data_IF_034850756504
#
_entry.id   IF_034850756504
#
_cell.length_a   1.000
_cell.length_b   1.000
_cell.length_c   1.000
_cell.angle_alpha   90.00
_cell.angle_beta   90.00
_cell.angle_gamma   90.00
#
_symmetry.space_group_name_H-M   'P 1'
#
loop_
_entity.id
_entity.type
_entity.pdbx_description
1 polymer ?
#
# COMPACT_ATOMS: atom_id res chain seq x y z
N UNK A 1 -38.45 -4.78 23.22
CA UNK A 1 -37.43 -3.73 22.86
C UNK A 1 -37.10 -3.42 21.49
N UNK A 2 -37.06 -1.86 21.49
CA UNK A 2 -37.55 -0.90 20.02
C UNK A 2 -36.91 -1.58 19.46
N UNK A 3 -37.27 -1.94 17.89
CA UNK A 3 -36.82 -2.25 16.52
C UNK A 3 -36.24 -1.42 16.01
N UNK A 4 -34.56 -0.66 16.42
CA UNK A 4 -34.22 0.31 14.99
C UNK A 4 -34.78 0.30 14.27
N UNK A 5 -35.11 1.57 13.64
CA UNK A 5 -35.12 1.78 11.82
C UNK A 5 -34.03 1.17 11.27
N UNK A 6 -34.23 1.04 9.93
CA UNK A 6 -33.45 0.74 8.97
C UNK A 6 -32.38 1.91 9.02
N UNK A 7 -32.97 3.21 8.95
CA UNK A 7 -32.19 4.40 8.83
C UNK A 7 -31.42 4.61 10.13
N UNK A 8 -31.88 3.73 11.52
CA UNK A 8 -30.98 4.64 12.51
C UNK A 8 -29.71 3.34 12.56
N UNK A 9 -29.92 2.07 12.31
CA UNK A 9 -28.87 1.43 11.85
C UNK A 9 -27.64 1.69 10.63
N UNK A 10 -28.29 2.51 9.91
CA UNK A 10 -27.11 3.03 8.98
C UNK A 10 -26.49 3.95 9.44
N UNK A 11 -27.26 5.23 10.40
CA UNK A 11 -26.54 6.72 10.97
C UNK A 11 -25.47 5.82 11.97
N UNK A 12 -25.87 4.72 12.66
CA UNK A 12 -25.27 3.74 13.54
C UNK A 12 -23.84 3.51 13.10
N UNK A 13 -23.58 2.45 11.70
CA UNK A 13 -22.87 2.03 11.29
C UNK A 13 -22.28 3.50 10.75
N UNK A 14 -22.56 4.44 10.25
CA UNK A 14 -21.51 5.33 9.93
C UNK A 14 -21.08 6.41 10.88
N UNK A 15 -21.63 6.64 12.19
CA UNK A 15 -21.00 6.99 13.33
C UNK A 15 -19.83 6.13 13.68
N UNK A 16 -19.98 4.65 13.95
CA UNK A 16 -19.29 3.87 14.25
C UNK A 16 -17.76 3.99 13.22
N UNK A 17 -17.99 3.65 11.98
CA UNK A 17 -16.96 3.83 11.24
C UNK A 17 -16.43 4.93 11.42
N UNK A 18 -16.70 6.42 11.42
CA UNK A 18 -15.80 7.72 11.29
C UNK A 18 -15.26 7.43 12.81
N UNK A 19 -15.78 7.12 14.08
CA UNK A 19 -15.28 6.84 15.68
C UNK A 19 -14.39 5.93 15.59
N UNK A 20 -14.06 4.82 14.43
CA UNK A 20 -13.12 3.81 14.33
C UNK A 20 -12.10 4.48 14.00
N UNK A 21 -12.43 5.31 12.66
CA UNK A 21 -10.97 5.50 12.11
C UNK A 21 -9.40 6.31 12.91
N UNK A 22 -10.94 7.42 14.15
CA UNK A 22 -10.13 8.02 15.13
C UNK A 22 -9.42 7.75 15.82
N UNK A 23 -9.71 6.07 16.74
CA UNK A 23 -9.69 5.09 17.69
C UNK A 23 -7.95 4.74 17.22
N UNK A 24 -8.06 4.15 15.82
CA UNK A 24 -7.36 3.46 15.62
C UNK A 24 -6.00 4.51 15.76
N UNK A 25 -6.31 5.61 14.72
CA UNK A 25 -5.32 6.58 15.33
C UNK A 25 -4.83 7.04 16.24
N UNK A 26 -5.24 7.29 17.26
CA UNK A 26 -5.10 7.49 18.40
C UNK A 26 -3.78 6.44 19.39
N UNK A 27 -5.00 4.76 19.19
CA UNK A 27 -4.09 4.00 19.71
C UNK A 27 -2.75 3.72 18.96
N UNK A 28 -2.24 3.84 18.11
CA UNK A 28 -1.54 3.32 17.35
C UNK A 28 -0.17 4.68 17.50
N UNK A 29 -1.16 6.43 17.93
CA UNK A 29 0.00 7.04 18.36
C UNK A 29 0.52 6.88 19.76
N UNK A 30 -0.69 6.52 20.42
CA UNK A 30 -0.38 6.46 21.80
C UNK A 30 0.85 4.67 22.50
N UNK A 31 0.53 3.70 21.47
CA UNK A 31 1.15 2.68 21.58
C UNK A 31 2.56 2.90 21.28
N UNK A 32 3.06 3.66 20.16
CA UNK A 32 4.17 4.53 19.61
C UNK A 32 4.37 3.14 18.94
N UNK A 33 6.21 3.20 18.68
CA UNK A 33 6.84 2.71 17.90
C UNK A 33 7.15 0.98 18.44
N UNK A 34 6.08 0.68 19.65
CA UNK A 34 6.66 -0.39 20.60
C UNK A 34 6.14 -1.87 20.23
N UNK A 35 7.49 -2.93 20.46
CA UNK A 35 7.46 -3.91 20.01
C UNK A 35 6.72 -5.35 20.21
N UNK A 36 5.43 -4.81 21.26
CA UNK A 36 4.40 -5.44 21.79
C UNK A 36 3.44 -6.48 21.08
N UNK A 37 3.53 -6.05 19.49
CA UNK A 37 2.97 -6.56 18.52
C UNK A 37 1.38 -7.15 19.36
N UNK A 38 0.53 -6.92 19.85
CA UNK A 38 -0.61 -7.62 19.54
C UNK A 38 -1.51 -7.10 18.84
N UNK A 39 -1.10 -6.07 17.99
CA UNK A 39 -1.89 -5.54 16.81
C UNK A 39 -2.62 -6.62 15.87
N UNK A 40 -1.42 -7.66 15.41
CA UNK A 40 -1.93 -8.51 14.30
C UNK A 40 -2.90 -9.67 14.91
N UNK A 41 -2.67 -9.63 16.34
CA UNK A 41 -4.25 -10.70 16.94
C UNK A 41 -5.43 -10.16 17.26
N UNK A 42 -5.10 -8.30 17.47
CA UNK A 42 -6.16 -8.00 16.97
C UNK A 42 -7.45 -8.02 15.66
N UNK A 43 -5.98 -7.65 14.41
CA UNK A 43 -6.37 -7.58 13.62
C UNK A 43 -7.66 -9.12 12.71
N UNK A 44 -6.39 -10.25 13.31
CA UNK A 44 -7.43 -11.83 12.85
C UNK A 44 -8.38 -11.69 13.89
N UNK A 45 -8.57 -11.26 15.10
CA UNK A 45 -10.13 -11.19 15.80
C UNK A 45 -10.75 -10.35 15.13
N UNK A 46 -10.68 -9.53 14.53
CA UNK A 46 -11.63 -8.89 13.46
C UNK A 46 -12.27 -9.05 12.44
N UNK A 47 -11.13 -10.05 11.81
CA UNK A 47 -11.79 -10.49 10.11
C UNK A 47 -12.17 -11.82 10.96
N UNK A 48 -11.89 -12.50 11.66
CA UNK A 48 -12.91 -13.71 12.42
C UNK A 48 -13.99 -13.08 12.95
N UNK A 49 -14.50 -12.05 13.26
CA UNK A 49 -15.66 -11.51 13.87
C UNK A 49 -16.79 -10.59 12.69
N UNK A 50 -15.70 -10.15 11.60
CA UNK A 50 -16.38 -10.02 10.48
C UNK A 50 -16.73 -11.35 9.70
N UNK A 51 -16.01 -12.63 9.37
CA UNK A 51 -16.61 -13.90 9.44
C UNK A 51 -17.95 -14.03 10.12
N UNK A 52 -18.10 -13.72 11.41
CA UNK A 52 -19.19 -14.45 12.18
C UNK A 52 -20.57 -13.33 11.95
N UNK A 53 -20.32 -12.08 11.90
CA UNK A 53 -21.06 -10.53 11.60
C UNK A 53 -21.57 -11.54 10.16
N UNK A 54 -21.08 -12.15 9.02
CA UNK A 54 -21.81 -11.93 7.52
C UNK A 54 -22.59 -13.50 7.85
N UNK A 55 -22.07 -14.33 8.42
CA UNK A 55 -22.70 -15.79 8.99
C UNK A 55 -23.77 -15.53 9.58
N UNK A 56 -23.75 -14.72 10.34
CA UNK A 56 -25.07 -14.24 11.32
C UNK A 56 -26.27 -13.32 10.29
N UNK A 57 -25.56 -12.44 10.24
CA UNK A 57 -26.52 -11.25 8.93
C UNK A 57 -26.90 -11.48 7.68
N UNK A 58 -26.96 -12.75 7.28
CA UNK A 58 -27.03 -13.41 5.84
C UNK A 58 -28.36 -12.92 5.49
N UNK A 59 -29.54 -12.78 6.48
CA UNK A 59 -30.99 -12.77 6.78
C UNK A 59 -31.02 -11.15 6.96
N UNK A 60 -30.11 -10.47 6.98
CA UNK A 60 -29.97 -8.86 6.96
C UNK A 60 -30.66 -7.94 6.33
N UNK A 61 -31.81 -7.22 6.43
CA UNK A 61 -32.41 -6.21 5.21
C UNK A 61 -31.32 -4.70 4.96
N UNK A 62 -30.18 -4.79 5.40
CA UNK A 62 -29.48 -4.01 5.35
C UNK A 62 -28.72 -3.80 4.25
N UNK A 63 -28.41 -2.98 3.68
CA UNK A 63 -27.33 -2.90 2.33
C UNK A 63 -25.94 -3.66 2.65
N UNK A 64 -25.61 -4.34 1.18
CA UNK A 64 -24.15 -4.88 1.44
C UNK A 64 -22.92 -3.96 2.33
N UNK A 65 -23.02 -2.88 1.72
CA UNK A 65 -22.25 -1.38 1.94
C UNK A 65 -21.78 -1.57 4.11
N UNK A 66 -23.30 -1.22 4.39
CA UNK A 66 -23.79 -0.84 5.71
C UNK A 66 -23.29 -2.44 6.58
N UNK A 67 -23.27 -3.95 5.69
CA UNK A 67 -23.28 -5.16 6.42
C UNK A 67 -22.22 -5.53 6.47
N UNK A 68 -20.92 -5.36 5.87
CA UNK A 68 -19.43 -6.02 5.90
C UNK A 68 -19.01 -4.78 5.09
N UNK A 69 -18.86 -4.22 3.53
CA UNK A 69 -18.14 -3.67 2.91
C UNK A 69 -17.28 -2.51 3.88
N UNK A 70 -17.63 -1.75 4.79
CA UNK A 70 -17.36 -0.54 5.68
C UNK A 70 -16.54 -1.35 6.86
N UNK A 71 -16.93 -2.58 7.10
CA UNK A 71 -15.71 -3.61 8.16
C UNK A 71 -14.77 -3.88 7.43
N UNK A 72 -14.76 -4.19 6.16
CA UNK A 72 -13.53 -4.43 5.12
C UNK A 72 -12.55 -3.10 5.37
N UNK A 73 -13.25 -1.89 5.04
CA UNK A 73 -12.08 -0.93 4.73
C UNK A 73 -11.76 -0.20 6.17
N UNK A 74 -12.69 -0.56 6.97
CA UNK A 74 -12.27 -0.50 8.48
C UNK A 74 -10.82 -1.25 8.71
N UNK A 75 -11.18 -2.74 8.33
CA UNK A 75 -10.13 -3.88 8.36
C UNK A 75 -8.62 -3.37 7.86
N UNK A 76 -8.79 -2.70 6.50
CA UNK A 76 -7.69 -2.92 5.60
C UNK A 76 -7.42 -1.35 5.65
N UNK A 77 -8.01 -0.39 6.36
CA UNK A 77 -7.38 0.70 7.10
C UNK A 77 -6.28 0.93 8.19
N UNK A 78 -6.83 -0.58 8.92
CA UNK A 78 -6.33 -0.73 10.32
C UNK A 78 -4.96 -1.37 10.00
N UNK A 79 -5.02 -2.35 9.46
CA UNK A 79 -3.66 -2.48 8.67
C UNK A 79 -2.69 -2.14 8.33
N UNK A 80 -3.00 -0.84 6.78
CA UNK A 80 -2.20 -0.02 6.39
C UNK A 80 -1.85 1.16 7.80
N UNK A 81 -2.67 1.79 8.42
CA UNK A 81 -2.19 2.28 9.44
C UNK A 81 -0.83 2.11 10.73
N UNK A 82 -1.23 0.44 10.59
CA UNK A 82 -0.25 -0.82 11.76
C UNK A 82 1.06 -0.61 10.96
N UNK A 83 1.18 -0.69 9.99
CA UNK A 83 1.94 -1.05 8.99
C UNK A 83 2.79 0.50 8.97
N UNK A 84 1.99 1.71 9.19
CA UNK A 84 3.12 2.63 9.25
C UNK A 84 4.30 2.82 10.65
N UNK A 85 3.30 2.79 11.87
CA UNK A 85 3.87 2.83 12.80
C UNK A 85 5.04 1.14 13.09
N UNK A 86 5.32 0.35 12.19
CA UNK A 86 6.16 -0.68 12.09
C UNK A 86 7.16 -0.18 11.49
N UNK A 87 8.63 -0.16 12.16
CA UNK A 87 9.75 -0.16 11.42
C UNK A 87 9.79 -1.03 9.77
N UNK A 88 10.31 -0.40 8.98
CA UNK A 88 10.25 -1.44 8.05
C UNK A 88 11.25 -2.73 7.62
N UNK A 89 11.99 -2.52 9.11
CA UNK A 89 13.02 -3.61 8.92
C UNK A 89 12.50 -4.99 10.08
N UNK A 90 11.65 -4.46 10.40
CA UNK A 90 10.72 -5.32 11.74
C UNK A 90 10.01 -6.31 11.35
N UNK A 91 10.23 -7.60 12.02
CA UNK A 91 9.39 -8.88 11.51
C UNK A 91 8.41 -8.65 11.83
N UNK A 92 7.40 -7.76 12.23
CA UNK A 92 5.61 -7.46 12.69
C UNK A 92 5.26 -7.26 11.15
N UNK A 93 6.35 -6.81 10.30
CA UNK A 93 5.90 -6.43 8.99
C UNK A 93 5.13 -7.22 8.39
N UNK A 94 6.38 -8.61 7.82
CA UNK A 94 6.22 -10.16 7.87
C UNK A 94 4.87 -10.42 8.55
N UNK A 95 4.71 -10.29 9.81
CA UNK A 95 3.34 -10.87 10.50
C UNK A 95 2.09 -9.80 9.42
N UNK A 96 2.13 -9.15 9.36
CA UNK A 96 0.67 -7.93 8.39
C UNK A 96 0.64 -9.09 7.41
N UNK A 97 1.84 -8.72 6.68
CA UNK A 97 1.71 -9.55 5.55
C UNK A 97 0.97 -11.07 5.34
N UNK A 98 1.63 -11.93 6.39
CA UNK A 98 0.61 -13.04 6.80
C UNK A 98 -1.08 -12.99 7.11
N UNK A 99 -0.82 -11.70 7.70
CA UNK A 99 -2.46 -12.13 8.01
C UNK A 99 -3.37 -11.72 6.94
N UNK A 100 -2.97 -10.73 5.70
CA UNK A 100 -3.47 -10.10 4.61
C UNK A 100 -3.81 -11.73 3.49
N UNK A 101 -3.01 -12.54 3.77
CA UNK A 101 -2.77 -14.07 3.19
C UNK A 101 -3.43 -14.67 3.79
N UNK A 102 -3.75 -14.94 5.22
CA UNK A 102 -4.01 -15.90 6.07
C UNK A 102 -6.15 -15.17 5.70
N UNK A 103 -6.39 -13.85 5.63
CA UNK A 103 -7.93 -13.61 4.96
C UNK A 103 -7.91 -14.38 3.33
N UNK A 104 -7.00 -13.85 2.63
CA UNK A 104 -7.15 -14.67 1.36
C UNK A 104 -7.04 -15.75 0.49
N UNK A 105 -6.44 -16.97 2.04
CA UNK A 105 -7.02 -18.38 1.75
C UNK A 105 -7.82 -18.73 2.86
N UNK A 106 -8.38 -18.22 3.59
CA UNK A 106 -9.66 -18.72 3.69
C UNK A 106 -10.73 -19.06 2.92
N UNK A 107 -10.62 -18.58 1.62
CA UNK A 107 -11.37 -18.38 0.32
C UNK A 107 -12.43 -18.26 0.36
N UNK A 108 -13.50 -18.20 -0.39
CA UNK A 108 -14.41 -17.74 -0.71
C UNK A 108 -15.83 -18.22 0.28
N UNK A 109 -16.52 -17.41 1.07
CA UNK A 109 -17.09 -17.70 1.80
C UNK A 109 -18.70 -17.65 0.98
N UNK A 110 -19.16 -18.55 1.34
CA UNK A 110 -20.94 -18.86 1.18
C UNK A 110 -21.91 -19.25 2.34
N UNK A 111 -22.88 -18.38 1.78
CA UNK A 111 -24.28 -18.89 3.07
C UNK A 111 -25.40 -19.54 1.62
N UNK A 112 -26.58 -20.21 2.48
CA UNK A 112 -27.12 -20.66 1.83
C UNK A 112 -28.07 -19.38 2.03
N UNK A 113 -28.76 -19.16 1.39
CA UNK A 113 -30.29 -17.89 0.86
C UNK A 113 -31.57 -18.45 1.89
N UNK A 114 -32.90 -17.95 1.57
CA UNK A 114 -33.58 -18.49 1.91
C UNK A 114 -34.46 -19.26 1.10
N UNK A 115 -33.94 -19.60 0.27
CA UNK A 115 -34.24 -20.91 -1.06
C UNK A 115 -33.44 -21.71 -0.95
N UNK A 116 -32.41 -21.93 -0.30
CA UNK A 116 -31.52 -23.32 0.26
C UNK A 116 -30.25 -23.12 -0.51
N UNK A 117 -30.19 -22.21 -1.41
CA UNK A 117 -28.69 -22.25 -2.87
C UNK A 117 -28.33 -21.69 -1.85
N UNK A 118 -26.44 -21.71 -2.38
CA UNK A 118 -24.96 -21.44 -2.08
C UNK A 118 -25.43 -20.03 -2.84
N UNK A 119 -25.19 -19.42 -2.30
CA UNK A 119 -24.95 -17.71 -2.57
C UNK A 119 -23.17 -17.81 -1.75
N UNK A 120 -22.42 -16.75 -3.26
CA UNK A 120 -20.78 -16.49 -2.44
C UNK A 120 -21.15 -15.06 -2.08
N UNK A 121 -20.42 -14.81 -1.31
CA UNK A 121 -19.97 -13.85 -0.69
C UNK A 121 -19.42 -12.76 -1.65
N UNK A 122 -20.31 -11.55 -1.80
CA UNK A 122 -19.45 -10.59 -3.04
C UNK A 122 -19.72 -9.18 -2.30
N UNK A 123 -18.69 -8.41 -2.59
CA UNK A 123 -18.90 -6.87 -2.78
C UNK A 123 -18.59 -6.16 -3.70
N UNK A 124 -18.85 -5.13 -3.94
CA UNK A 124 -18.68 -4.34 -4.99
C UNK A 124 -17.23 -4.26 -5.76
N UNK A 125 -16.31 -5.02 -4.95
CA UNK A 125 -14.78 -5.05 -5.54
C UNK A 125 -14.22 -6.85 -5.70
N UNK A 126 -15.70 -7.55 -5.37
CA UNK A 126 -15.34 -8.94 -5.92
C UNK A 126 -15.79 -9.88 -4.52
N UNK A 127 -14.85 -10.70 -4.66
CA UNK A 127 -15.15 -11.80 -3.27
C UNK A 127 -14.72 -11.44 -2.14
N UNK A 128 -15.22 -11.75 -1.27
CA UNK A 128 -14.67 -11.31 0.14
C UNK A 128 -13.83 -11.40 1.12
N UNK A 129 -13.25 -12.59 0.55
CA UNK A 129 -11.23 -12.74 0.54
C UNK A 129 -10.86 -13.54 -0.06
N UNK A 130 -11.21 -14.42 -1.24
CA UNK A 130 -10.10 -14.48 -2.19
C UNK A 130 -9.34 -13.32 -3.05
N UNK A 131 -10.38 -12.24 -2.87
CA UNK A 131 -9.81 -11.23 -3.40
C UNK A 131 -9.63 -9.88 -2.69
N UNK A 132 -9.69 -9.99 -1.56
CA UNK A 132 -9.40 -9.07 -0.60
C UNK A 132 -9.93 -7.50 -0.45
N UNK A 133 -11.01 -7.16 -1.20
CA UNK A 133 -11.99 -5.99 -1.99
C UNK A 133 -11.62 -4.77 -1.04
N UNK A 134 -11.21 -3.75 -1.24
CA UNK A 134 -11.09 -2.40 -1.22
C UNK A 134 -9.37 -2.06 -0.56
N UNK A 135 -8.72 -3.32 -0.15
CA UNK A 135 -7.51 -3.10 0.11
C UNK A 135 -6.61 -1.99 -0.77
N UNK A 136 -6.43 -2.55 -2.57
CA UNK A 136 -6.18 -1.23 -3.26
C UNK A 136 -6.13 0.14 -2.78
N UNK A 137 -7.49 0.07 -2.67
CA UNK A 137 -7.94 1.55 -2.36
C UNK A 137 -7.74 2.50 -1.02
N UNK A 138 -7.53 1.38 -0.27
CA UNK A 138 -7.43 1.68 1.38
C UNK A 138 -5.80 2.17 1.12
N UNK A 139 -4.82 1.64 0.63
CA UNK A 139 -3.35 1.97 0.61
C UNK A 139 -3.05 2.62 -0.38
N UNK A 140 -3.86 2.41 -1.48
CA UNK A 140 -3.70 3.86 -2.15
C UNK A 140 -4.29 5.46 -1.75
N UNK A 141 -4.92 5.22 -0.83
CA UNK A 141 -5.92 6.69 0.14
C UNK A 141 -4.47 6.80 0.61
N UNK A 142 -4.02 5.71 1.65
CA UNK A 142 -2.74 6.05 2.93
C UNK A 142 -1.32 6.57 2.11
N UNK A 143 -1.39 5.83 0.56
CA UNK A 143 -0.05 6.38 -0.30
C UNK A 143 -0.19 8.03 -0.36
N UNK A 144 -1.56 8.39 -1.17
CA UNK A 144 -2.02 9.61 -1.44
C UNK A 144 -1.82 10.72 -0.12
N UNK A 145 -1.95 10.31 1.49
CA UNK A 145 -2.03 10.91 2.13
C UNK A 145 -0.95 11.06 2.61
N UNK A 146 0.52 10.86 2.54
CA UNK A 146 1.71 10.73 2.71
C UNK A 146 2.30 11.69 2.60
N UNK A 147 2.08 13.20 2.13
CA UNK A 147 2.36 14.10 1.75
C UNK A 147 2.73 14.52 3.16
N UNK A 148 1.49 14.65 4.02
CA UNK A 148 1.79 15.10 5.35
C UNK A 148 2.12 14.04 6.42
N UNK A 149 2.76 13.00 6.49
CA UNK A 149 3.74 12.17 7.32
C UNK A 149 4.81 11.98 6.92
N UNK A 150 5.45 12.11 8.11
CA UNK A 150 6.95 11.49 8.67
C UNK A 150 7.79 10.78 7.32
N UNK A 151 8.85 11.17 6.82
CA UNK A 151 9.60 10.12 5.64
C UNK A 151 9.73 8.87 6.54
N UNK A 152 9.85 8.64 8.14
CA UNK A 152 10.12 6.95 8.59
C UNK A 152 8.88 6.50 8.07
N UNK A 153 7.45 6.95 8.20
CA UNK A 153 6.35 6.41 8.23
C UNK A 153 6.03 5.83 6.59
N UNK A 154 6.63 7.07 5.59
CA UNK A 154 6.29 6.38 4.41
C UNK A 154 7.62 5.67 4.09
N UNK A 155 8.24 5.28 4.10
CA UNK A 155 9.43 4.26 4.34
C UNK A 155 8.84 3.23 4.60
N UNK A 156 8.25 2.68 6.25
CA UNK A 156 7.88 1.59 6.87
C UNK A 156 6.48 1.62 5.89
N UNK A 157 5.78 2.25 5.41
CA UNK A 157 4.23 1.82 4.61
C UNK A 157 4.50 1.49 3.51
N UNK A 158 5.95 1.79 2.88
CA UNK A 158 6.20 1.37 1.41
C UNK A 158 6.46 -0.39 1.15
N UNK A 159 7.55 -0.37 2.77
CA UNK A 159 8.23 -1.77 2.65
C UNK A 159 7.26 -2.70 3.21
N UNK A 160 5.38 -2.27 3.74
CA UNK A 160 4.37 -3.08 3.67
C UNK A 160 4.39 -3.63 2.30
N UNK A 161 3.49 -2.54 1.42
CA UNK A 161 3.31 -2.25 0.54
C UNK A 161 4.07 -3.29 -0.60
N UNK A 162 5.48 -2.90 -0.45
CA UNK A 162 5.97 -3.91 -1.61
C UNK A 162 6.48 -5.72 -1.53
N UNK A 163 6.43 -5.46 0.31
CA UNK A 163 5.93 -7.29 0.73
C UNK A 163 4.62 -7.64 0.12
N UNK A 164 3.54 -6.73 0.49
CA UNK A 164 2.20 -7.23 -0.02
C UNK A 164 1.84 -8.23 -1.58
N UNK A 165 2.65 -6.84 -2.52
CA UNK A 165 2.61 -6.80 -3.91
C UNK A 165 3.89 -8.33 -3.91
N UNK A 166 4.88 -8.39 -4.04
CA UNK A 166 5.84 -9.58 -3.74
C UNK A 166 5.26 -10.73 -4.17
N UNK A 167 4.53 -11.06 -2.87
CA UNK A 167 4.02 -12.16 -2.91
C UNK A 167 1.98 -12.42 -3.58
N UNK A 168 1.97 -11.56 -4.99
CA UNK A 168 0.60 -11.22 -5.46
C UNK A 168 -0.33 -11.66 -4.32
N UNK A 169 -0.30 -10.32 -3.62
CA UNK A 169 -1.73 -9.75 -3.25
C UNK A 169 -2.17 -9.03 -4.50
N UNK A 170 -3.74 -8.65 -4.83
CA UNK A 170 -4.20 -8.34 -5.47
C UNK A 170 -3.41 -7.86 -6.88
N UNK A 171 -2.46 -8.25 -7.30
CA UNK A 171 -1.38 -8.18 -8.46
C UNK A 171 -2.91 -7.68 -10.04
N UNK A 172 -1.96 -6.91 -11.08
CA UNK A 172 -0.98 -6.12 -10.55
C UNK A 172 -0.88 -4.86 -9.84
N UNK A 173 -2.28 -4.44 -9.43
CA UNK A 173 -2.76 -3.20 -8.76
C UNK A 173 -2.26 -2.43 -7.91
N UNK A 174 -1.71 -3.19 -6.99
CA UNK A 174 -0.79 -3.02 -5.84
C UNK A 174 0.72 -2.14 -6.51
N UNK A 175 1.10 -2.55 -7.57
CA UNK A 175 2.19 -2.23 -8.49
C UNK A 175 2.41 -0.33 -8.49
N UNK A 176 0.95 -0.17 -8.82
CA UNK A 176 0.59 1.28 -8.91
C UNK A 176 1.09 2.21 -8.06
N UNK A 177 1.31 1.70 -6.92
CA UNK A 177 1.63 2.34 -5.74
C UNK A 177 3.26 2.49 -6.07
N UNK A 178 4.23 1.52 -6.32
CA UNK A 178 5.37 1.30 -6.58
C UNK A 178 5.65 2.97 -7.35
N UNK A 179 4.71 2.57 -8.82
CA UNK A 179 5.49 3.78 -9.86
C UNK A 179 5.24 4.97 -9.42
N UNK A 180 4.03 5.43 -8.32
CA UNK A 180 4.10 6.76 -7.87
C UNK A 180 5.39 6.69 -6.86
N UNK A 181 5.60 5.85 -6.09
CA UNK A 181 6.95 6.34 -5.17
C UNK A 181 8.06 6.40 -5.72
N UNK A 182 8.75 5.69 -7.11
CA UNK A 182 9.29 5.76 -7.93
C UNK A 182 9.45 7.09 -9.12
N UNK A 183 8.69 7.21 -9.88
CA UNK A 183 7.80 8.88 -10.03
C UNK A 183 8.46 10.08 -9.22
N UNK A 184 8.18 9.87 -8.00
CA UNK A 184 7.85 11.24 -7.29
C UNK A 184 9.56 11.07 -7.12
N UNK A 185 10.74 9.90 -6.85
CA UNK A 185 11.65 9.79 -6.04
C UNK A 185 12.92 10.10 -7.34
N UNK A 186 12.47 9.47 -8.60
CA UNK A 186 13.57 9.27 -9.28
C UNK A 186 12.98 10.31 -10.58
N UNK A 187 12.15 10.30 -10.76
CA UNK A 187 11.36 11.05 -12.46
C UNK A 187 11.08 12.53 -12.08
N UNK A 188 11.36 13.08 -10.91
CA UNK A 188 11.08 14.67 -10.79
C UNK A 188 11.91 14.92 -10.03
N UNK A 189 11.55 16.56 -10.49
CA UNK A 189 12.97 17.25 -10.72
C UNK A 189 12.27 18.09 -8.75
N UNK A 190 13.64 17.21 -7.75
CA UNK A 190 13.79 17.90 -6.08
C UNK A 190 14.48 17.54 -6.37
N UNK A 191 15.09 18.87 -5.06
CA UNK A 191 15.96 19.28 -4.37
C UNK A 191 16.25 17.67 -3.67
N UNK A 192 17.89 17.76 -3.26
CA UNK A 192 18.28 16.42 -3.04
C UNK A 192 18.22 16.06 -1.31
N UNK A 193 18.12 17.64 -0.88
CA UNK A 193 18.11 17.54 0.98
C UNK A 193 16.83 18.51 1.18
N UNK A 194 16.40 18.52 2.20
CA UNK A 194 15.29 19.54 3.21
C UNK A 194 16.02 21.05 2.74
N UNK A 195 15.76 22.06 2.18
CA UNK A 195 16.67 22.90 2.35
C UNK A 195 15.95 23.82 4.18
N UNK A 196 16.92 23.73 4.95
CA UNK A 196 17.21 24.41 5.69
C UNK A 196 16.21 25.92 6.16
N UNK A 197 16.28 26.07 5.07
CA UNK A 197 16.01 27.92 5.38
C UNK A 197 14.08 27.73 5.58
N UNK A 198 13.81 28.73 6.74
CA UNK A 198 12.60 28.37 7.60
C UNK A 198 11.57 28.85 6.82
N UNK A 199 11.14 28.75 5.87
CA UNK A 199 9.95 28.79 5.52
C UNK A 199 9.31 28.20 6.01
N UNK A 200 7.64 28.37 6.46
CA UNK A 200 6.87 27.72 7.03
C UNK A 200 5.90 27.73 5.98
N UNK A 201 6.06 27.33 4.56
CA UNK A 201 5.32 27.15 3.44
C UNK A 201 4.65 25.39 3.67
N UNK A 202 3.56 25.51 4.13
CA UNK A 202 2.72 24.17 4.09
C UNK A 202 2.93 23.41 2.52
N UNK A 203 2.96 23.86 1.57
CA UNK A 203 3.78 22.71 0.76
C UNK A 203 4.82 22.83 0.22
N UNK A 204 5.76 23.00 1.22
CA UNK A 204 6.83 21.56 1.13
C UNK A 204 7.04 20.34 0.31
N UNK A 205 7.52 20.62 -0.52
CA UNK A 205 7.45 19.56 -1.57
C UNK A 205 8.61 18.58 -1.04
N UNK A 206 8.82 17.32 -0.91
CA UNK A 206 9.70 16.37 -0.05
C UNK A 206 10.50 16.23 -0.80
N UNK A 207 11.88 16.16 -0.38
CA UNK A 207 13.12 16.38 -0.86
C UNK A 207 13.47 15.03 -1.21
N UNK A 208 14.06 14.42 -2.35
CA UNK A 208 15.13 12.96 -2.29
C UNK A 208 15.33 12.34 -1.08
N UNK A 209 15.96 12.99 -0.68
CA UNK A 209 16.54 12.43 1.19
C UNK A 209 15.39 11.88 1.28
N UNK A 210 14.20 12.79 1.59
CA UNK A 210 13.01 12.32 2.45
C UNK A 210 11.98 11.00 1.37
N UNK A 211 12.41 10.56 0.65
CA UNK A 211 11.78 9.80 -0.25
C UNK A 211 12.89 8.28 -0.78
N UNK A 212 13.68 8.61 -0.88
CA UNK A 212 14.65 7.16 -1.31
C UNK A 212 14.41 6.26 -0.42
N UNK A 213 14.19 6.33 0.89
CA UNK A 213 14.08 5.64 2.15
C UNK A 213 12.81 4.57 1.51
N UNK A 214 11.75 5.13 0.96
CA UNK A 214 10.75 4.56 0.46
C UNK A 214 11.15 3.54 -1.21
N UNK A 215 11.47 4.65 -1.93
CA UNK A 215 11.63 3.88 -2.88
C UNK A 215 12.75 2.13 -2.91
N UNK A 216 13.52 2.85 -2.06
CA UNK A 216 14.93 1.60 -1.81
C UNK A 216 14.29 0.50 -1.03
N UNK A 217 13.05 0.52 -0.27
CA UNK A 217 12.03 -0.53 0.48
C UNK A 217 11.45 -1.27 -1.07
N UNK A 218 10.58 -0.73 -1.92
CA UNK A 218 10.02 -1.22 -3.47
C UNK A 218 11.25 -2.65 -4.01
N UNK A 219 12.84 -2.37 -4.14
CA UNK A 219 13.70 -2.38 -4.88
C UNK A 219 13.95 -3.39 -3.86
N UNK A 220 14.07 -3.54 -2.93
CA UNK A 220 14.51 -4.70 -2.02
C UNK A 220 13.41 -5.52 -1.35
N UNK A 221 12.11 -5.07 -1.33
CA UNK A 221 11.08 -6.69 -0.92
C UNK A 221 10.53 -7.21 -2.44
N UNK A 222 10.52 -6.18 -3.37
CA UNK A 222 9.68 -6.52 -4.22
C UNK A 222 10.56 -6.31 -6.00
N UNK A 223 11.93 -6.00 -6.01
CA UNK A 223 12.69 -5.89 -6.65
C UNK A 223 12.64 -7.02 -8.25
N UNK A 224 12.68 -8.11 -8.14
CA UNK A 224 12.30 -9.18 -9.10
C UNK A 224 10.88 -8.93 -9.70
N UNK A 225 9.76 -8.76 -9.13
CA UNK A 225 8.59 -8.19 -9.59
C UNK A 225 8.28 -6.91 -10.24
N UNK A 226 9.01 -6.22 -10.00
CA UNK A 226 9.25 -4.70 -10.53
C UNK A 226 10.08 -5.42 -11.99
N UNK A 227 11.33 -6.02 -11.76
CA UNK A 227 12.06 -6.58 -13.07
C UNK A 227 10.93 -7.31 -14.12
N UNK A 228 10.25 -8.19 -13.34
CA UNK A 228 9.19 -8.91 -14.82
C UNK A 228 8.21 -8.14 -14.83
N UNK A 229 7.71 -7.12 -14.38
CA UNK A 229 6.53 -5.96 -14.82
C UNK A 229 7.04 -5.35 -16.08
N UNK A 230 8.25 -4.85 -15.54
CA UNK A 230 9.44 -3.61 -17.07
C UNK A 230 9.64 -4.23 -17.84
N UNK A 231 9.88 -5.63 -17.92
CA UNK A 231 9.68 -7.07 -18.88
C UNK A 231 8.40 -6.94 -19.70
N UNK A 232 7.52 -7.32 -18.96
CA UNK A 232 6.39 -7.30 -19.89
C UNK A 232 5.61 -6.26 -20.15
N UNK A 233 5.91 -4.84 -20.10
CA UNK A 233 5.48 -3.41 -20.12
C UNK A 233 4.61 -3.15 -19.67
N UNK A 234 4.47 -3.76 -18.66
CA UNK A 234 2.86 -4.00 -17.93
C UNK A 234 2.38 -2.41 -17.46
N UNK A 235 1.32 -2.10 -18.28
CA UNK A 235 0.67 -0.44 -18.65
C UNK A 235 -0.13 -0.65 -16.88
N UNK A 236 -1.19 0.11 -16.91
CA UNK A 236 -2.15 0.06 -15.90
C UNK A 236 -2.92 1.55 -16.81
N UNK A 237 -4.24 0.93 -16.58
CA UNK A 237 -5.24 2.48 -17.32
C UNK A 237 -5.63 3.62 -16.25
N UNK A 238 -4.34 3.90 -15.62
CA UNK A 238 -4.84 4.61 -14.54
C UNK A 238 -3.51 6.36 -14.82
N UNK A 239 -3.82 7.35 -14.35
CA UNK A 239 -2.79 8.45 -14.50
C UNK A 239 -1.43 8.67 -14.24
N UNK A 240 -0.75 7.41 -14.35
CA UNK A 240 0.98 7.40 -13.81
C UNK A 240 1.78 7.35 -14.86
N UNK A 241 1.55 8.35 -15.22
CA UNK A 241 2.61 9.17 -16.50
C UNK A 241 3.86 9.24 -15.71
N UNK A 242 4.75 9.09 -16.59
CA UNK A 242 6.34 9.32 -16.72
C UNK A 242 6.53 10.86 -15.90
N UNK A 243 7.03 10.95 -14.70
CA UNK A 243 7.71 12.19 -14.55
C UNK A 243 8.26 12.65 -15.14
N UNK A 244 8.04 14.49 -15.12
CA UNK A 244 8.96 15.21 -15.89
C UNK A 244 10.36 14.76 -16.66
N UNK A 245 11.48 14.45 -15.67
CA UNK A 245 12.60 13.82 -15.75
C UNK A 245 12.72 12.40 -16.98
N UNK A 246 11.69 11.97 -16.88
CA UNK A 246 11.69 10.94 -17.49
C UNK A 246 11.20 11.17 -18.89
N UNK A 247 10.49 12.03 -19.36
CA UNK A 247 9.67 12.68 -20.26
C UNK A 247 10.88 13.53 -20.87
N UNK A 248 11.62 14.24 -20.36
CA UNK A 248 12.58 15.17 -21.36
C UNK A 248 13.79 14.05 -21.36
N UNK A 249 13.63 12.82 -21.03
CA UNK A 249 14.78 11.91 -21.55
C UNK A 249 13.83 11.59 -22.77
N UNK A 250 12.73 11.33 -23.21
CA UNK A 250 11.86 10.69 -24.14
C UNK A 250 12.02 9.38 -23.73
N UNK A 251 11.39 8.81 -22.68
CA UNK A 251 11.24 7.14 -22.06
C UNK A 251 9.85 7.10 -22.65
N UNK A 252 10.14 5.88 -23.24
CA UNK A 252 8.84 5.29 -23.64
C UNK A 252 8.48 4.10 -23.20
N UNK A 253 7.45 3.25 -22.94
CA UNK A 253 5.73 3.84 -23.00
C UNK A 253 5.96 5.12 -21.76
N UNK A 254 4.64 6.19 -22.17
CA UNK A 254 4.60 6.88 -21.21
C UNK A 254 3.84 6.87 -19.97
N UNK A 255 3.27 5.44 -19.90
CA UNK A 255 2.61 4.81 -18.55
C UNK A 255 3.24 3.70 -18.44
N UNK A 256 2.97 3.07 -17.30
CA UNK A 256 3.15 1.53 -16.55
C UNK A 256 4.81 1.41 -16.10
N UNK A 257 5.39 -0.10 -15.96
CA UNK A 257 6.37 -0.72 -15.71
C UNK A 257 7.02 -0.56 -16.89
N UNK A 258 8.29 -0.69 -17.67
CA UNK A 258 9.06 -1.00 -18.97
C UNK A 258 10.33 -0.81 -18.39
N UNK A 259 11.30 -1.65 -19.26
CA UNK A 259 12.42 -2.16 -19.44
C UNK A 259 13.53 -0.50 -19.54
N UNK A 260 12.85 0.45 -20.45
CA UNK A 260 13.33 2.13 -20.73
C UNK A 260 13.05 2.40 -18.88
N UNK A 261 11.99 2.75 -18.83
CA UNK A 261 11.64 3.11 -17.36
C UNK A 261 12.75 3.00 -16.28
N UNK A 262 13.35 1.18 -16.03
CA UNK A 262 13.99 0.85 -15.45
C UNK A 262 15.63 0.99 -15.57
N UNK A 263 15.98 1.29 -16.86
CA UNK A 263 17.22 1.63 -16.93
C UNK A 263 17.33 3.15 -16.61
N UNK A 264 16.31 4.16 -16.94
CA UNK A 264 16.40 5.35 -16.51
C UNK A 264 16.65 5.72 -14.91
N UNK A 265 15.68 4.42 -14.19
CA UNK A 265 15.65 5.17 -12.63
C UNK A 265 17.08 4.62 -12.25
N UNK A 266 17.75 3.15 -12.92
CA UNK A 266 18.73 3.28 -12.49
C UNK A 266 19.87 3.85 -12.53
N UNK A 267 19.96 4.78 -13.91
CA UNK A 267 21.25 5.71 -14.38
C UNK A 267 20.68 6.86 -13.53
N UNK A 268 19.61 7.26 -13.09
CA UNK A 268 19.09 8.68 -11.99
C UNK A 268 19.77 8.05 -10.37
N UNK A 269 19.49 6.82 -10.03
CA UNK A 269 20.63 6.46 -9.10
C UNK A 269 22.03 6.75 -8.76
N UNK A 270 22.80 6.08 -10.01
CA UNK A 270 23.84 6.33 -10.37
C UNK A 270 24.57 7.74 -9.97
N UNK A 271 23.49 9.30 -10.61
CA UNK A 271 23.51 10.51 -10.50
C UNK A 271 23.51 10.92 -9.15
N UNK A 272 22.64 10.38 -8.17
CA UNK A 272 22.30 10.56 -6.72
C UNK A 272 23.29 10.23 -6.26
N UNK A 273 24.04 8.99 -6.21
CA UNK A 273 25.04 8.13 -5.80
C UNK A 273 26.47 9.19 -5.68
N UNK A 274 26.46 10.16 -6.75
CA UNK A 274 27.79 11.18 -6.46
C UNK A 274 27.36 12.40 -5.79
N UNK A 275 26.07 12.57 -5.44
CA UNK A 275 26.14 13.64 -4.48
C UNK A 275 26.92 14.08 -2.97
N UNK A 276 27.18 15.59 -2.62
CA UNK A 276 27.85 15.47 -1.76
C UNK A 276 27.07 15.18 -0.34
N UNK A 277 25.88 14.40 0.06
CA UNK A 277 24.99 14.48 0.82
C UNK A 277 25.49 12.68 1.48
N UNK A 278 26.18 11.83 2.34
CA UNK A 278 26.90 11.16 2.00
C UNK A 278 25.54 9.70 2.33
N UNK A 279 25.07 9.73 2.98
CA UNK A 279 23.77 8.87 3.48
C UNK A 279 23.02 8.73 2.10
N UNK A 280 22.55 9.92 1.66
CA UNK A 280 21.36 9.76 0.09
C UNK A 280 22.34 8.97 -0.55
N UNK A 281 23.95 9.31 -0.67
CA UNK A 281 24.73 8.84 -2.06
C UNK A 281 24.79 7.23 -1.41
N UNK A 282 25.18 6.87 -0.28
CA UNK A 282 24.94 5.44 0.15
C UNK A 282 23.96 4.85 -0.23
N UNK A 283 22.59 5.08 -0.09
CA UNK A 283 21.67 4.29 -0.45
C UNK A 283 21.62 4.36 -1.26
N UNK A 284 21.16 5.29 -2.12
CA UNK A 284 21.40 5.46 -3.94
C UNK A 284 22.46 4.07 -4.33
N UNK A 285 23.37 4.28 -4.14
CA UNK A 285 24.20 3.43 -4.48
C UNK A 285 23.47 1.71 -4.39
N UNK A 286 23.38 1.75 -2.96
CA UNK A 286 22.92 0.21 -2.25
C UNK A 286 21.53 -0.17 -3.40
N UNK A 287 20.89 1.12 -3.46
CA UNK A 287 19.48 0.51 -4.44
C UNK A 287 20.34 0.50 -5.87
N UNK A 288 20.96 1.05 -6.79
CA UNK A 288 21.57 0.75 -7.82
C UNK A 288 22.44 -0.69 -8.15
N UNK A 289 22.65 -1.14 -6.84
CA UNK A 289 23.36 -2.74 -7.12
C UNK A 289 22.13 -3.29 -6.74
N UNK A 290 20.96 -3.54 -6.04
CA UNK A 290 19.74 -4.26 -5.66
C UNK A 290 19.12 -4.44 -7.01
N UNK A 291 19.24 -3.03 -7.66
CA UNK A 291 18.48 -3.21 -9.39
C UNK A 291 19.58 -3.85 -9.91
N UNK A 292 20.82 -3.71 -10.03
CA UNK A 292 21.51 -4.65 -10.80
C UNK A 292 21.71 -6.23 -10.78
N UNK A 293 21.51 -6.64 -9.48
CA UNK A 293 20.69 -7.91 -8.95
C UNK A 293 19.76 -8.43 -9.69
N UNK A 294 18.65 -7.46 -9.40
CA UNK A 294 17.19 -8.11 -9.92
C UNK A 294 17.65 -8.32 -11.41
N UNK A 295 18.07 -6.78 -11.71
CA UNK A 295 17.85 -6.92 -13.70
C UNK A 295 18.90 -7.43 -14.22
N UNK A 296 19.78 -8.84 -14.39
CA UNK A 296 20.48 -9.15 -14.65
C UNK A 296 19.81 -9.54 -16.63
N UNK A 297 18.39 -10.01 -15.99
CA UNK A 297 17.76 -10.03 -17.54
C UNK A 297 17.07 -9.02 -18.40
N UNK A 298 17.18 -7.86 -17.72
CA UNK A 298 17.24 -6.49 -18.48
C UNK A 298 18.22 -6.23 -19.20
N UNK A 299 19.50 -6.53 -17.89
CA UNK A 299 20.89 -5.95 -18.98
C UNK A 299 21.10 -7.13 -19.64
N UNK A 300 20.60 -8.16 -20.26
CA UNK A 300 21.17 -9.25 -20.84
C UNK A 300 20.24 -8.98 -22.22
N UNK A 301 19.29 -7.94 -22.27
CA UNK A 301 18.45 -7.85 -24.01
C UNK A 301 18.54 -6.72 -24.15
N UNK A 302 20.27 -6.08 -24.29
CA UNK A 302 20.95 -5.50 -24.88
C UNK A 302 21.19 -5.68 -26.62
#
# INVERSE_FOLDING_TARGET
MATFSMGDRIKSREAFHATFKESVDADLKQAGYDNNNTTWHSIRMFTKTILSQYLRGANSDLPKKYRYELDMHELWYWVAQAARYIAADHPAQDRLVAQVQHARAMGNLSCKNEAGEEEVATTSDGNIWSDVPFLVEEVQSAWKASGTIPSVERHNLSAFVARLASVGVRDPDLGVVALWVLRETLETDRPLTSSLSGSNNENKQASIADLLPAANAWFLYCGYKIESLSIQTQDYDSDVETGELARRANITPSSGFSVARWKFWRDRLEEISHCEDQEVAQLAERMRKTMKTWGERIEGMD
#
